data_IF_658259839566
#
_entry.id   IF_658259839566
#
_cell.length_a   1.000
_cell.length_b   1.000
_cell.length_c   1.000
_cell.angle_alpha   90.00
_cell.angle_beta   90.00
_cell.angle_gamma   90.00
#
_symmetry.space_group_name_H-M   'P 1'
#
loop_
_entity.id
_entity.type
_entity.pdbx_description
1 polymer ?
#
# COMPACT_ATOMS: atom_id res chain seq x y z
N UNK A 1 -54.64 -7.48 35.41
CA UNK A 1 -53.69 -8.17 36.47
C UNK A 1 -52.87 -9.64 35.97
N UNK A 2 -52.15 -9.72 35.51
CA UNK A 2 -50.81 -9.29 35.11
C UNK A 2 -50.57 -10.12 33.79
N UNK A 3 -49.20 -9.33 32.88
CA UNK A 3 -47.69 -9.01 33.39
C UNK A 3 -46.92 -9.62 33.09
N UNK A 4 -46.67 -9.95 31.97
CA UNK A 4 -45.36 -10.09 31.03
C UNK A 4 -44.09 -10.50 30.93
N UNK A 5 -43.04 -10.79 30.49
CA UNK A 5 -41.97 -11.37 30.45
C UNK A 5 -41.09 -12.38 30.55
N UNK A 6 -41.25 -13.30 29.62
CA UNK A 6 -40.11 -14.03 29.50
C UNK A 6 -39.01 -13.55 28.06
N UNK A 7 -38.16 -12.64 28.96
CA UNK A 7 -36.48 -13.06 28.36
C UNK A 7 -36.15 -13.25 27.18
N UNK A 8 -35.99 -11.81 26.03
CA UNK A 8 -35.41 -12.63 24.86
C UNK A 8 -33.84 -12.66 25.54
N UNK A 9 -33.13 -13.50 25.13
CA UNK A 9 -31.89 -13.71 25.69
C UNK A 9 -30.94 -12.91 24.50
N UNK A 10 -30.36 -12.00 25.01
CA UNK A 10 -29.66 -10.77 24.50
C UNK A 10 -27.96 -11.45 24.19
N UNK A 11 -28.10 -11.99 22.28
CA UNK A 11 -27.01 -12.16 21.53
C UNK A 11 -25.92 -10.98 21.88
N UNK A 12 -25.18 -10.90 22.70
CA UNK A 12 -24.15 -10.02 23.03
C UNK A 12 -22.80 -10.49 21.72
N UNK A 13 -22.59 -9.53 21.57
CA UNK A 13 -21.58 -9.24 19.98
C UNK A 13 -20.76 -10.49 19.82
N UNK A 14 -20.62 -11.11 19.49
CA UNK A 14 -19.60 -12.43 19.06
C UNK A 14 -18.57 -11.98 18.93
N UNK A 15 -17.86 -11.82 20.46
CA UNK A 15 -16.08 -11.30 20.22
C UNK A 15 -15.81 -12.71 19.16
N UNK A 16 -14.87 -12.87 18.40
CA UNK A 16 -13.73 -13.26 17.65
C UNK A 16 -12.99 -13.49 18.53
N UNK A 17 -12.68 -14.27 19.37
CA UNK A 17 -11.16 -14.82 20.36
C UNK A 17 -10.40 -14.97 19.45
N UNK A 18 -9.34 -13.72 19.00
CA UNK A 18 -8.02 -14.25 18.31
C UNK A 18 -7.63 -14.64 19.16
N UNK A 19 -6.97 -16.43 18.41
CA UNK A 19 -6.02 -17.44 19.32
C UNK A 19 -4.78 -16.65 19.21
N UNK A 20 -4.22 -17.11 20.77
CA UNK A 20 -3.13 -16.42 20.85
C UNK A 20 -1.61 -17.65 20.32
N UNK A 21 -1.87 -17.36 19.05
CA UNK A 21 -0.54 -17.71 18.01
C UNK A 21 0.41 -17.12 17.37
N UNK A 22 1.76 -17.53 17.64
CA UNK A 22 2.89 -16.29 16.84
C UNK A 22 2.54 -16.76 15.01
N UNK A 23 1.93 -17.51 15.05
CA UNK A 23 1.84 -17.33 13.19
C UNK A 23 0.48 -17.00 12.96
N UNK A 24 0.15 -16.25 12.44
CA UNK A 24 -0.88 -15.60 11.74
C UNK A 24 -1.34 -15.68 10.52
N UNK A 25 -2.11 -15.85 9.95
CA UNK A 25 -2.83 -15.58 8.78
C UNK A 25 -1.77 -14.91 7.30
N UNK A 26 -1.61 -13.66 8.19
CA UNK A 26 -0.64 -12.76 7.21
C UNK A 26 0.78 -13.50 7.41
N UNK A 27 1.09 -13.58 8.74
CA UNK A 27 2.47 -14.50 8.12
C UNK A 27 2.61 -15.30 7.18
N UNK A 28 1.46 -16.53 7.26
CA UNK A 28 1.36 -17.47 6.34
C UNK A 28 1.13 -17.00 5.04
N UNK A 29 0.48 -16.05 4.48
CA UNK A 29 0.16 -15.39 3.50
C UNK A 29 1.65 -14.52 2.19
N UNK A 30 2.15 -14.33 3.58
CA UNK A 30 3.57 -13.34 3.14
C UNK A 30 4.33 -14.76 2.76
N UNK A 31 4.51 -15.49 3.98
CA UNK A 31 5.43 -16.68 2.93
C UNK A 31 5.05 -17.33 1.80
N UNK A 32 3.67 -17.46 1.40
CA UNK A 32 2.97 -18.13 0.46
C UNK A 32 3.55 -17.15 -0.89
N UNK A 33 3.40 -15.38 -0.62
CA UNK A 33 3.57 -14.89 -2.06
C UNK A 33 5.09 -15.02 -2.26
N UNK A 34 5.93 -15.00 -1.16
CA UNK A 34 7.39 -15.10 -1.05
C UNK A 34 7.66 -16.09 -2.30
N UNK A 35 7.01 -17.65 -1.68
CA UNK A 35 7.46 -18.90 -2.59
C UNK A 35 7.37 -18.71 -3.39
N UNK A 36 6.25 -17.96 -4.39
CA UNK A 36 5.37 -17.76 -5.63
C UNK A 36 4.62 -18.93 -5.77
N UNK A 37 3.85 -19.53 -4.25
CA UNK A 37 2.87 -20.03 -4.43
C UNK A 37 1.34 -19.51 -4.39
N UNK A 38 0.69 -20.02 -5.19
CA UNK A 38 -0.98 -18.90 -5.43
C UNK A 38 -1.59 -19.33 -4.67
N UNK A 39 -2.48 -17.97 -4.30
CA UNK A 39 -3.37 -18.23 -3.15
C UNK A 39 -4.41 -19.46 -3.57
N UNK A 40 -5.36 -19.49 -4.65
CA UNK A 40 -5.77 -20.77 -5.05
C UNK A 40 -4.99 -21.83 -6.29
N UNK A 41 -5.56 -22.72 -6.11
CA UNK A 41 -4.74 -23.49 -7.51
C UNK A 41 -5.13 -22.30 -8.77
N UNK A 42 -4.52 -22.99 -9.63
CA UNK A 42 -4.28 -22.11 -10.65
C UNK A 42 -6.12 -22.59 -12.00
N UNK A 43 -6.28 -23.67 -11.66
CA UNK A 43 -7.04 -24.67 -12.53
C UNK A 43 -8.53 -23.83 -11.83
N UNK A 44 -8.78 -23.47 -10.73
CA UNK A 44 -10.19 -22.99 -9.82
C UNK A 44 -9.80 -21.60 -9.63
N UNK A 45 -11.64 -21.16 -10.17
CA UNK A 45 -11.86 -19.39 -10.34
C UNK A 45 -11.79 -18.67 -8.33
N UNK A 46 -11.43 -17.76 -8.13
CA UNK A 46 -11.11 -17.12 -7.38
C UNK A 46 -12.55 -16.95 -6.96
N UNK A 47 -12.92 -17.63 -5.59
CA UNK A 47 -14.64 -17.31 -4.62
C UNK A 47 -14.86 -16.05 -4.15
N UNK A 48 -14.21 -15.00 -4.82
CA UNK A 48 -14.54 -13.97 -4.33
C UNK A 48 -15.06 -13.00 -5.71
N UNK A 49 -14.45 -13.38 -6.90
CA UNK A 49 -14.66 -12.43 -8.20
C UNK A 49 -14.17 -12.98 -9.40
N UNK A 50 -14.95 -14.80 -9.15
CA UNK A 50 -14.77 -15.77 -10.30
C UNK A 50 -14.02 -15.61 -11.30
N UNK A 51 -12.48 -14.89 -11.32
CA UNK A 51 -11.65 -14.89 -12.49
C UNK A 51 -10.25 -16.02 -12.17
N UNK A 52 -9.63 -16.23 -12.75
CA UNK A 52 -9.06 -17.60 -12.77
C UNK A 52 -7.82 -16.79 -12.25
N UNK A 53 -7.40 -17.77 -11.10
CA UNK A 53 -6.52 -16.82 -10.07
C UNK A 53 -4.88 -17.05 -10.66
N UNK A 54 -4.18 -15.94 -10.98
CA UNK A 54 -2.56 -16.05 -11.24
C UNK A 54 -1.82 -15.69 -10.09
N UNK A 55 -0.60 -15.52 -10.21
CA UNK A 55 0.28 -14.89 -9.01
C UNK A 55 -0.46 -13.69 -8.99
N UNK A 56 -0.25 -12.87 -7.63
CA UNK A 56 -0.62 -11.43 -7.38
C UNK A 56 -2.28 -11.02 -7.37
N UNK A 57 -2.84 -11.68 -7.85
CA UNK A 57 -4.39 -11.49 -8.16
C UNK A 57 -4.90 -11.01 -7.01
N UNK A 58 -4.75 -11.45 -5.88
CA UNK A 58 -4.88 -9.99 -4.51
C UNK A 58 -4.71 -8.85 -5.02
N UNK A 59 -3.49 -8.20 -5.28
CA UNK A 59 -3.79 -7.23 -5.61
C UNK A 59 -5.19 -6.00 -6.96
N UNK A 60 -5.11 -7.15 -7.50
CA UNK A 60 -6.49 -6.95 -8.65
C UNK A 60 -7.52 -7.12 -8.64
N UNK A 61 -7.98 -7.90 -7.37
CA UNK A 61 -9.19 -8.97 -7.05
C UNK A 61 -10.38 -7.59 -6.80
N UNK A 62 -11.26 -7.82 -6.90
CA UNK A 62 -12.55 -6.95 -6.53
C UNK A 62 -13.34 -7.33 -5.66
N UNK A 63 -12.79 -8.65 -5.30
CA UNK A 63 -13.26 -9.27 -3.44
C UNK A 63 -12.59 -9.26 -2.55
N UNK A 64 -10.89 -8.57 -2.97
CA UNK A 64 -9.62 -8.46 -1.66
C UNK A 64 -10.17 -7.36 -1.05
N UNK A 65 -9.65 -7.71 0.01
CA UNK A 65 -9.97 -6.01 1.13
C UNK A 65 -8.44 -5.33 0.41
N UNK A 66 -8.76 -4.31 -0.44
CA UNK A 66 -8.14 -3.40 -0.46
C UNK A 66 -6.87 -2.41 0.12
N UNK A 67 -6.11 -2.63 0.70
CA UNK A 67 -5.39 -2.08 1.63
C UNK A 67 -4.56 -0.64 1.18
N UNK A 68 -4.91 -0.11 0.32
CA UNK A 68 -4.58 0.89 -0.86
C UNK A 68 -4.67 2.32 0.37
N UNK A 69 -5.04 2.67 1.06
CA UNK A 69 -5.22 3.66 2.14
C UNK A 69 -3.97 3.42 2.85
N UNK A 70 -4.05 2.30 3.65
CA UNK A 70 -3.08 1.68 4.67
C UNK A 70 -1.98 1.39 4.06
N UNK A 71 -1.78 1.06 3.19
CA UNK A 71 -0.36 0.96 2.66
C UNK A 71 0.50 2.21 2.00
N UNK A 72 -0.51 3.14 1.75
CA UNK A 72 -0.11 4.68 1.45
C UNK A 72 0.50 5.25 2.77
N UNK A 73 -0.64 4.97 3.39
CA UNK A 73 -0.04 6.15 4.67
C UNK A 73 1.02 5.41 5.10
N UNK A 74 1.10 4.38 5.12
CA UNK A 74 2.30 3.34 6.13
C UNK A 74 3.39 3.88 4.90
N UNK A 75 4.26 3.93 3.87
CA UNK A 75 4.96 4.50 3.43
C UNK A 75 5.20 5.54 3.68
N UNK A 76 3.96 6.22 3.26
CA UNK A 76 4.59 8.14 3.78
C UNK A 76 5.04 8.37 5.04
N UNK A 77 4.16 7.58 6.00
CA UNK A 77 4.93 7.77 7.71
C UNK A 77 6.21 7.32 7.53
N UNK A 78 6.29 6.52 6.76
CA UNK A 78 7.87 5.73 6.90
C UNK A 78 8.82 6.99 6.37
N UNK A 79 8.43 7.23 5.11
CA UNK A 79 9.60 8.56 4.32
C UNK A 79 9.75 9.84 5.31
N UNK A 80 7.86 10.36 5.46
CA UNK A 80 8.13 11.73 6.62
C UNK A 80 9.20 11.49 8.29
N UNK A 81 9.31 10.04 8.40
CA UNK A 81 9.66 9.51 10.07
C UNK A 81 11.29 9.23 9.20
N UNK A 82 11.78 8.99 8.57
CA UNK A 82 13.34 8.65 7.88
C UNK A 82 13.86 10.67 8.05
N UNK A 83 12.87 11.24 7.19
CA UNK A 83 13.62 12.56 6.82
C UNK A 83 13.63 13.14 7.96
N UNK A 84 12.32 13.55 8.33
CA UNK A 84 12.40 14.25 9.94
C UNK A 84 13.06 13.54 11.16
N UNK A 85 13.81 12.28 10.87
CA UNK A 85 14.78 12.02 12.01
C UNK A 85 16.12 13.12 11.93
N UNK A 86 16.61 13.39 10.55
CA UNK A 86 17.54 14.22 9.92
C UNK A 86 17.10 16.05 10.52
N UNK A 87 18.48 16.32 11.41
CA UNK A 87 18.10 17.76 12.40
C UNK A 87 18.18 18.54 10.82
N UNK A 88 19.22 18.69 9.74
CA UNK A 88 19.67 19.42 8.81
C UNK A 88 18.17 19.29 7.85
N UNK A 89 17.32 18.81 7.82
CA UNK A 89 16.06 18.70 6.85
C UNK A 89 14.63 19.09 7.26
N UNK A 90 14.44 20.04 6.93
CA UNK A 90 12.54 20.24 7.18
C UNK A 90 11.79 19.69 6.54
N UNK A 91 10.83 18.82 6.94
CA UNK A 91 9.90 17.90 6.12
C UNK A 91 8.52 18.45 7.13
N UNK A 92 7.49 18.91 5.82
CA UNK A 92 6.24 19.09 5.56
C UNK A 92 5.28 18.37 5.18
N UNK A 93 4.72 17.56 5.81
CA UNK A 93 3.40 16.98 5.78
C UNK A 93 2.65 17.73 5.07
N UNK A 94 1.81 17.11 4.24
CA UNK A 94 0.84 17.06 3.17
C UNK A 94 0.77 18.85 3.14
N UNK A 95 2.09 19.46 1.98
CA UNK A 95 2.17 20.86 1.83
C UNK A 95 1.33 21.26 0.99
N UNK A 96 0.89 22.83 1.14
CA UNK A 96 -0.01 23.21 -0.36
C UNK A 96 1.39 22.82 -1.04
N UNK A 97 0.68 22.74 -2.42
CA UNK A 97 1.53 23.26 -3.48
C UNK A 97 1.97 24.69 -4.21
N UNK A 98 0.98 25.16 -3.95
CA UNK A 98 0.21 26.28 -4.24
C UNK A 98 -0.27 27.42 -3.36
N UNK A 99 0.24 28.45 -3.09
CA UNK A 99 -0.99 28.77 -1.89
C UNK A 99 -2.42 29.05 -1.98
N UNK A 100 -2.86 29.35 -3.84
CA UNK A 100 -4.10 29.42 -3.97
C UNK A 100 -4.46 28.44 -4.96
N UNK A 101 -4.02 27.08 -4.36
CA UNK A 101 -4.80 25.85 -4.77
C UNK A 101 -5.12 25.40 -3.83
N UNK A 102 -6.50 24.23 -3.85
CA UNK A 102 -6.15 23.21 -2.62
C UNK A 102 -4.88 22.04 -2.93
N UNK A 103 -4.20 21.90 -3.89
CA UNK A 103 -3.42 20.35 -4.07
C UNK A 103 -2.40 20.59 -3.07
N UNK A 104 -2.27 19.84 -2.64
CA UNK A 104 -1.63 19.10 -1.60
C UNK A 104 -0.58 18.01 -2.12
N UNK A 105 0.54 17.77 -1.80
CA UNK A 105 1.50 16.64 -2.06
C UNK A 105 1.69 15.73 -0.48
N UNK A 106 2.29 14.83 -0.59
CA UNK A 106 2.18 13.99 0.56
C UNK A 106 3.16 14.53 1.45
N UNK A 107 4.17 15.13 0.89
CA UNK A 107 5.26 15.45 1.61
C UNK A 107 5.89 16.64 1.03
N UNK A 108 6.64 17.42 1.53
CA UNK A 108 7.90 18.18 1.27
C UNK A 108 8.95 18.30 2.04
N UNK A 109 10.04 18.07 1.42
CA UNK A 109 11.54 18.37 2.10
C UNK A 109 12.08 19.47 1.40
N UNK A 110 12.66 20.41 2.68
CA UNK A 110 13.35 21.85 2.10
C UNK A 110 14.81 21.14 2.64
N UNK A 111 15.65 21.11 1.60
CA UNK A 111 17.34 20.87 1.80
C UNK A 111 18.07 22.33 1.14
N UNK A 112 18.79 23.14 2.26
CA UNK A 112 19.47 24.58 2.09
C UNK A 112 18.15 25.30 1.94
N UNK A 113 18.48 25.86 0.69
CA UNK A 113 17.20 26.61 0.04
C UNK A 113 16.32 26.87 -1.00
N UNK A 114 16.44 25.41 -1.35
CA UNK A 114 15.01 24.37 -2.37
C UNK A 114 14.48 23.20 -1.73
N UNK A 115 12.90 23.89 -1.94
CA UNK A 115 12.20 23.23 -1.36
C UNK A 115 11.57 22.28 -2.50
N UNK A 116 11.49 20.72 -2.10
CA UNK A 116 11.19 19.82 -2.97
C UNK A 116 9.84 19.21 -2.87
N UNK A 117 9.14 18.54 -3.35
CA UNK A 117 7.61 17.94 -3.23
C UNK A 117 7.67 16.72 -3.66
N UNK A 118 7.09 15.68 -2.88
CA UNK A 118 6.55 14.02 -3.51
C UNK A 118 5.40 13.39 -3.11
N UNK A 119 5.19 13.06 -3.95
CA UNK A 119 3.53 12.16 -4.01
C UNK A 119 3.81 11.03 -4.32
N UNK A 120 3.20 10.07 -3.26
CA UNK A 120 3.31 8.44 -3.82
C UNK A 120 2.29 8.06 -4.19
N UNK A 121 2.53 7.06 -5.27
CA UNK A 121 1.40 5.85 -5.73
C UNK A 121 1.88 4.66 -5.67
N UNK A 122 1.26 3.86 -5.52
CA UNK A 122 1.28 2.68 -5.48
C UNK A 122 -0.04 1.86 -6.21
N UNK A 123 1.15 1.03 -7.19
CA UNK A 123 0.49 0.43 -8.46
C UNK A 123 0.22 -0.95 -8.65
N UNK A 124 -1.27 -0.94 -9.07
CA UNK A 124 -1.07 -2.74 -9.25
C UNK A 124 -0.35 -3.06 -10.37
N UNK A 125 0.70 -3.92 -10.57
CA UNK A 125 1.27 -4.21 -11.56
C UNK A 125 0.57 -5.92 -12.44
N UNK A 126 0.05 -6.28 -11.65
CA UNK A 126 -0.68 -7.53 -12.00
C UNK A 126 -1.87 -7.78 -12.56
N UNK A 127 -2.33 -6.63 -13.46
CA UNK A 127 -3.26 -6.67 -14.18
C UNK A 127 -2.83 -7.04 -15.60
N UNK A 128 -3.97 -8.01 -16.43
CA UNK A 128 -3.85 -8.09 -17.51
C UNK A 128 -2.83 -7.31 -18.56
N UNK A 129 -3.28 -6.19 -18.67
CA UNK A 129 -2.62 -5.33 -19.20
C UNK A 129 -1.50 -4.41 -18.93
N UNK A 130 -0.58 -5.45 -17.91
CA UNK A 130 0.51 -4.84 -17.56
C UNK A 130 1.54 -5.85 -17.07
N UNK A 131 1.29 -7.18 -18.43
CA UNK A 131 1.74 -8.40 -18.19
C UNK A 131 2.84 -8.42 -19.02
N UNK A 132 3.05 -7.45 -20.04
CA UNK A 132 3.89 -7.41 -21.49
C UNK A 132 5.33 -6.58 -20.45
N UNK A 133 4.68 -5.71 -20.27
CA UNK A 133 5.83 -4.62 -19.82
C UNK A 133 5.32 -3.90 -18.66
N UNK A 134 5.92 -4.41 -16.97
CA UNK A 134 5.93 -3.99 -15.67
C UNK A 134 5.68 -2.34 -15.69
N UNK A 135 7.04 -2.10 -16.37
CA UNK A 135 7.23 -0.70 -16.16
C UNK A 135 6.39 0.44 -16.90
N UNK A 136 6.36 0.04 -17.95
CA UNK A 136 5.05 1.05 -18.78
C UNK A 136 4.00 1.57 -17.79
N UNK A 137 3.14 1.17 -16.96
CA UNK A 137 2.41 1.16 -16.14
C UNK A 137 3.21 2.27 -14.98
N UNK A 138 3.82 2.10 -14.33
CA UNK A 138 4.53 2.51 -13.70
C UNK A 138 5.13 4.02 -14.08
N UNK A 139 5.09 4.19 -15.52
CA UNK A 139 5.87 5.31 -16.12
C UNK A 139 4.76 5.99 -16.27
N UNK A 140 3.33 5.53 -16.85
CA UNK A 140 2.19 6.22 -16.79
C UNK A 140 1.62 6.73 -15.77
N UNK A 141 1.86 6.09 -14.79
CA UNK A 141 1.48 7.15 -13.41
C UNK A 141 2.59 7.89 -12.93
N UNK A 142 3.85 7.36 -13.21
CA UNK A 142 4.63 8.74 -12.84
C UNK A 142 4.09 9.88 -14.26
N UNK A 143 3.50 9.93 -15.13
CA UNK A 143 3.52 10.75 -16.22
C UNK A 143 2.08 11.37 -15.71
N UNK A 144 1.31 11.01 -15.24
CA UNK A 144 0.16 11.50 -14.75
C UNK A 144 0.20 12.42 -13.42
N UNK A 145 1.47 11.87 -12.33
CA UNK A 145 2.11 12.68 -11.40
C UNK A 145 2.22 13.76 -11.93
N UNK A 146 3.14 14.05 -13.15
CA UNK A 146 3.55 14.94 -13.58
C UNK A 146 3.20 16.12 -13.89
N UNK A 147 1.85 15.35 -14.82
CA UNK A 147 1.05 16.13 -15.59
C UNK A 147 0.33 17.25 -14.34
N UNK A 148 -0.32 16.51 -13.16
CA UNK A 148 -0.60 16.93 -11.93
C UNK A 148 -0.17 18.17 -11.48
N UNK A 149 0.70 17.80 -10.94
CA UNK A 149 2.34 18.57 -10.26
C UNK A 149 3.11 19.74 -11.41
N UNK A 150 2.77 19.89 -12.75
CA UNK A 150 3.28 20.00 -13.63
C UNK A 150 3.83 21.65 -13.07
N UNK A 151 3.29 22.47 -12.37
CA UNK A 151 3.64 24.05 -11.66
C UNK A 151 4.51 23.90 -10.86
N UNK A 152 5.25 22.48 -10.24
CA UNK A 152 6.23 22.44 -9.50
C UNK A 152 8.01 22.83 -10.44
N UNK A 153 7.64 22.13 -11.86
CA UNK A 153 8.76 21.52 -12.59
C UNK A 153 9.57 20.77 -11.95
N UNK A 154 10.84 21.42 -11.96
CA UNK A 154 11.86 20.00 -11.21
C UNK A 154 12.16 19.76 -10.01
N UNK A 155 10.71 20.88 -9.12
CA UNK A 155 11.03 20.79 -7.89
C UNK A 155 10.03 19.21 -6.93
N UNK A 156 9.13 19.03 -8.25
CA UNK A 156 8.47 17.65 -7.94
C UNK A 156 8.56 17.00 -8.02
N UNK A 157 8.98 15.22 -7.46
CA UNK A 157 9.42 13.89 -7.32
C UNK A 157 8.07 13.60 -7.39
N UNK A 158 7.78 12.31 -8.29
CA UNK A 158 6.57 11.68 -7.99
C UNK A 158 7.46 10.00 -7.32
N UNK A 159 6.83 9.50 -6.35
CA UNK A 159 7.18 8.29 -6.02
C UNK A 159 6.41 7.15 -5.96
N UNK A 160 6.61 6.60 -7.34
CA UNK A 160 5.89 5.61 -8.10
C UNK A 160 6.53 3.57 -7.56
N UNK A 161 5.74 3.17 -7.21
CA UNK A 161 6.26 2.01 -6.31
C UNK A 161 4.86 1.29 -7.01
N UNK A 162 5.36 -0.42 -7.17
CA UNK A 162 4.47 -1.40 -7.30
C UNK A 162 3.91 -2.22 -6.22
N UNK A 163 2.94 -2.85 -5.77
CA UNK A 163 2.61 -3.29 -4.77
C UNK A 163 3.50 -4.34 -4.16
N UNK A 164 4.51 -5.11 -5.20
CA UNK A 164 5.55 -6.15 -4.76
C UNK A 164 7.15 -5.56 -4.58
N UNK A 165 7.17 -3.95 -4.20
CA UNK A 165 8.45 -3.31 -4.26
C UNK A 165 8.76 -2.42 -5.46
N UNK A 166 8.76 -3.12 -6.81
CA UNK A 166 9.27 -2.13 -8.04
C UNK A 166 8.71 -1.14 -8.58
N UNK A 167 9.83 -0.35 -8.48
CA UNK A 167 9.77 1.33 -9.09
C UNK A 167 10.20 1.81 -9.89
N UNK A 168 9.42 3.02 -10.35
CA UNK A 168 9.61 3.40 -11.84
C UNK A 168 11.11 3.71 -11.57
N UNK A 169 11.83 4.34 -12.94
CA UNK A 169 13.13 4.38 -13.14
C UNK A 169 13.42 5.60 -12.49
N UNK A 170 12.57 6.49 -12.97
CA UNK A 170 13.08 8.04 -12.09
C UNK A 170 13.01 7.97 -10.44
N UNK A 171 11.53 7.34 -9.61
CA UNK A 171 11.46 6.98 -8.51
C UNK A 171 12.60 6.15 -7.55
N UNK A 172 13.24 5.45 -8.79
CA UNK A 172 14.50 4.39 -8.41
C UNK A 172 15.47 5.79 -8.11
N UNK A 173 15.99 6.44 -8.77
CA UNK A 173 16.76 7.23 -8.39
C UNK A 173 16.73 8.42 -7.57
N UNK A 174 15.45 9.17 -7.30
CA UNK A 174 14.93 10.09 -6.52
C UNK A 174 15.23 9.02 -4.88
N UNK A 175 15.22 7.94 -4.83
CA UNK A 175 14.75 7.06 -3.91
C UNK A 175 16.43 6.70 -3.32
N UNK A 176 17.02 6.63 -4.33
CA UNK A 176 18.95 6.32 -3.98
C UNK A 176 19.50 7.87 -3.28
N UNK A 177 19.11 9.42 -4.09
CA UNK A 177 19.27 10.42 -3.45
C UNK A 177 18.66 10.81 -1.81
N UNK A 178 17.83 10.30 -1.72
CA UNK A 178 16.89 10.67 -0.27
C UNK A 178 17.49 9.26 0.23
N UNK A 179 17.79 8.04 -0.05
CA UNK A 179 18.84 7.04 0.79
C UNK A 179 20.21 8.14 0.96
N UNK A 180 21.04 8.73 0.34
CA UNK A 180 22.52 9.32 0.55
C UNK A 180 21.96 10.39 1.46
N UNK A 181 20.81 11.06 1.46
CA UNK A 181 20.76 12.35 2.51
C UNK A 181 20.20 11.52 3.82
N UNK A 182 19.70 10.17 3.83
CA UNK A 182 19.31 9.89 5.30
C UNK A 182 20.59 9.09 6.22
N UNK A 183 21.61 8.98 5.27
CA UNK A 183 22.60 7.83 5.49
C UNK A 183 22.50 6.58 5.65
N UNK A 184 23.27 5.66 5.95
CA UNK A 184 23.39 4.33 5.50
C UNK A 184 22.25 3.33 6.60
N UNK A 185 22.00 3.96 7.99
CA UNK A 185 21.89 3.41 9.00
C UNK A 185 19.99 4.08 9.33
N UNK A 186 19.34 4.56 8.72
CA UNK A 186 18.64 5.41 8.68
C UNK A 186 17.57 4.57 7.20
N UNK A 187 18.38 4.95 6.16
CA UNK A 187 17.98 4.09 4.89
C UNK A 187 17.91 3.02 4.66
N UNK A 188 18.65 2.14 5.78
CA UNK A 188 18.36 0.50 5.59
C UNK A 188 17.20 0.49 6.52
N UNK A 189 16.75 1.26 7.57
CA UNK A 189 15.47 1.30 8.20
C UNK A 189 14.50 1.75 7.39
N UNK A 190 14.38 2.76 6.61
CA UNK A 190 13.57 3.05 5.69
C UNK A 190 13.11 1.45 4.83
N UNK A 191 14.21 1.60 3.96
CA UNK A 191 14.06 -0.14 3.28
C UNK A 191 12.84 -0.79 3.80
N UNK A 192 13.86 -1.57 5.06
CA UNK A 192 12.98 -2.62 6.09
C UNK A 192 11.12 -2.02 6.07
N UNK A 193 11.13 -0.72 6.75
CA UNK A 193 9.80 -0.33 6.99
C UNK A 193 8.63 -0.72 5.76
N UNK A 194 9.34 -0.05 5.01
CA UNK A 194 8.42 0.39 3.41
C UNK A 194 8.26 -1.07 3.08
N UNK A 195 9.53 -2.32 2.83
CA UNK A 195 9.09 -3.51 2.46
C UNK A 195 8.22 -4.36 3.40
N UNK A 196 8.15 -4.09 4.66
CA UNK A 196 7.61 -4.79 5.98
C UNK A 196 6.06 -4.38 5.61
N UNK A 197 5.73 -3.03 5.00
CA UNK A 197 4.26 -2.75 5.29
C UNK A 197 3.79 -2.66 3.72
N UNK A 198 4.19 -3.07 2.73
CA UNK A 198 4.08 -3.51 1.20
C UNK A 198 4.12 -4.97 1.21
N UNK A 199 4.65 -5.99 2.07
CA UNK A 199 4.10 -7.41 2.18
C UNK A 199 2.66 -7.88 3.38
N UNK A 200 2.96 -6.63 4.13
CA UNK A 200 1.87 -6.99 5.23
C UNK A 200 0.70 -6.94 4.63
N UNK A 201 0.25 -5.49 4.18
CA UNK A 201 -0.94 -5.10 3.15
C UNK A 201 -1.07 -6.12 2.16
N UNK A 202 0.10 -6.81 1.22
CA UNK A 202 0.00 -7.83 0.66
C UNK A 202 -0.82 -8.92 1.02
N UNK A 203 -0.09 -9.42 2.34
CA UNK A 203 -0.55 -10.52 2.77
C UNK A 203 -1.97 -10.35 3.19
N UNK A 204 -2.76 -9.67 3.73
CA UNK A 204 -3.41 -8.85 4.25
C UNK A 204 -4.92 -9.05 3.43
N UNK A 205 -4.39 -8.53 1.66
CA UNK A 205 -5.44 -8.95 0.97
C UNK A 205 -5.52 -10.17 0.19
N UNK A 206 -4.23 -10.88 0.34
CA UNK A 206 -4.60 -12.90 -0.05
C UNK A 206 -5.21 -13.03 0.75
N UNK A 207 -4.82 -13.11 2.01
CA UNK A 207 -5.81 -13.91 3.24
C UNK A 207 -7.13 -13.67 3.15
N UNK A 208 -7.56 -12.59 2.37
CA UNK A 208 -9.47 -12.24 2.44
C UNK A 208 -9.95 -12.62 1.13
N UNK A 209 -9.05 -13.22 0.53
CA UNK A 209 -9.19 -13.75 -0.68
C UNK A 209 -9.04 -15.51 -0.42
N UNK A 210 -8.32 -15.42 0.24
CA UNK A 210 -7.96 -17.39 0.61
C UNK A 210 -9.43 -18.25 0.72
N UNK A 211 -10.09 -17.43 1.59
CA UNK A 211 -11.49 -18.25 1.99
C UNK A 211 -12.12 -19.23 1.24
N UNK A 212 -12.51 -20.05 1.30
CA UNK A 212 -13.38 -20.76 0.47
C UNK A 212 -14.82 -20.74 0.78
N UNK A 213 -15.11 -20.01 1.92
CA UNK A 213 -16.41 -19.46 2.20
C UNK A 213 -16.95 -18.76 1.36
N UNK A 214 -18.74 -18.70 0.37
CA UNK A 214 -19.17 -17.67 -0.32
C UNK A 214 -19.77 -16.61 0.53
N UNK A 215 -19.11 -15.68 0.69
CA UNK A 215 -19.92 -14.05 1.28
C UNK A 215 -20.98 -14.27 1.74
N UNK A 216 -22.05 -14.67 2.94
CA UNK A 216 -23.41 -15.04 2.78
C UNK A 216 -23.88 -13.60 2.75
N UNK A 217 -24.41 -13.70 1.66
CA UNK A 217 -25.13 -12.48 1.34
C UNK A 217 -26.66 -12.62 2.50
N UNK A 218 -26.84 -11.65 3.26
CA UNK A 218 -27.96 -11.32 3.93
C UNK A 218 -29.18 -10.96 3.20
N UNK A 219 -30.09 -12.05 2.99
CA UNK A 219 -31.39 -11.32 2.22
C UNK A 219 -32.10 -10.80 3.54
#
# INVERSE_FOLDING_TARGET
MGGTDHYIADRGPFRVLKPHSFTDSETTEALRSRLFYPIKPLDLPCSACGAIASLGHEDTCKGASRRWIARHNAINRAFVKALGSRPDLEVEIEPLVQQDSSLRADFAVTIGNSRYFYDIQIVAISKDSAKEDPYSTLKEAASEKRRKYQSLGAFFHPLIFSAGGLMDQETSQTYKKLQELLGPFAASQLDLTIGLALTKTKAISAASIARDLPRRTHS
#
